data_IF_406809988103
#
_entry.id   IF_406809988103
#
_cell.length_a   1.000
_cell.length_b   1.000
_cell.length_c   1.000
_cell.angle_alpha   90.00
_cell.angle_beta   90.00
_cell.angle_gamma   90.00
#
_symmetry.space_group_name_H-M   'P 1'
#
loop_
_entity.id
_entity.type
_entity.pdbx_description
1 polymer ?
#
# COMPACT_ATOMS: atom_id res chain seq x y z
N UNK A 1 -45.45 25.42 8.14
CA UNK A 1 -44.93 26.34 7.06
C UNK A 1 -43.43 25.75 6.38
N UNK A 2 -44.47 25.34 5.23
CA UNK A 2 -42.97 24.43 4.31
C UNK A 2 -42.47 25.92 3.42
N UNK A 3 -42.06 26.18 3.01
CA UNK A 3 -40.72 27.17 2.50
C UNK A 3 -39.79 26.72 1.81
N UNK A 4 -40.56 26.70 0.32
CA UNK A 4 -39.81 26.18 -1.56
C UNK A 4 -39.16 26.74 -1.63
N UNK A 5 -37.91 26.63 -1.79
CA UNK A 5 -36.73 27.97 -2.74
C UNK A 5 -36.10 26.86 -4.18
N UNK A 6 -36.73 27.71 -4.96
CA UNK A 6 -36.69 27.14 -6.53
C UNK A 6 -35.27 27.00 -7.37
N UNK A 7 -34.63 26.50 -7.93
CA UNK A 7 -33.63 26.45 -8.61
C UNK A 7 -33.38 27.71 -9.34
N UNK A 8 -32.31 27.91 -8.86
CA UNK A 8 -31.24 28.83 -9.98
C UNK A 8 -30.02 28.05 -10.70
N UNK A 9 -30.31 28.39 -11.79
CA UNK A 9 -29.06 28.04 -12.82
C UNK A 9 -28.11 28.65 -12.54
N UNK A 10 -27.02 27.99 -12.49
CA UNK A 10 -25.49 28.56 -12.20
C UNK A 10 -24.71 28.00 -13.90
N UNK A 11 -24.78 28.92 -14.88
CA UNK A 11 -24.44 29.27 -16.24
C UNK A 11 -22.69 29.18 -16.03
N UNK A 12 -21.77 28.23 -15.68
CA UNK A 12 -20.62 28.56 -16.29
C UNK A 12 -20.05 28.57 -17.78
N UNK A 13 -19.56 29.39 -18.23
CA UNK A 13 -18.95 30.04 -19.44
C UNK A 13 -17.75 28.97 -19.57
N UNK A 14 -17.94 28.16 -20.35
CA UNK A 14 -17.18 27.43 -21.06
C UNK A 14 -16.40 28.31 -22.07
N UNK A 15 -14.58 28.61 -21.50
CA UNK A 15 -13.73 29.19 -22.12
C UNK A 15 -12.86 27.60 -22.78
N UNK A 16 -12.54 27.92 -24.00
CA UNK A 16 -11.98 26.91 -25.13
C UNK A 16 -10.55 26.63 -24.25
N UNK A 17 -9.98 25.73 -23.38
CA UNK A 17 -8.80 25.23 -23.25
C UNK A 17 -7.43 25.61 -24.42
N UNK A 18 -6.90 26.88 -24.92
CA UNK A 18 -5.94 26.64 -26.07
C UNK A 18 -4.81 26.31 -25.04
N UNK A 19 -4.65 24.88 -25.65
CA UNK A 19 -3.23 23.86 -25.23
C UNK A 19 -1.59 24.61 -25.55
N UNK A 20 -1.08 25.38 -24.88
CA UNK A 20 0.32 25.25 -25.51
C UNK A 20 0.82 24.41 -25.77
N UNK A 21 2.07 24.77 -26.76
CA UNK A 21 2.10 22.97 -27.27
C UNK A 21 3.22 22.05 -26.22
N UNK A 22 4.04 23.16 -25.56
CA UNK A 22 4.96 22.26 -24.95
C UNK A 22 5.18 21.57 -23.52
N UNK A 23 3.95 20.78 -23.51
CA UNK A 23 3.35 19.44 -22.23
C UNK A 23 2.40 18.44 -23.65
N UNK A 24 3.17 17.92 -24.20
CA UNK A 24 2.80 16.86 -24.77
C UNK A 24 3.86 15.64 -23.85
N UNK A 25 3.06 14.82 -23.31
CA UNK A 25 4.11 13.88 -22.76
C UNK A 25 4.11 12.83 -24.07
N UNK A 26 5.57 12.12 -23.99
CA UNK A 26 6.23 11.91 -25.05
C UNK A 26 4.81 9.77 -25.17
N UNK A 27 4.61 9.45 -25.88
CA UNK A 27 3.40 8.75 -25.86
C UNK A 27 3.85 7.86 -25.28
N UNK A 28 2.59 7.28 -24.22
CA UNK A 28 3.09 6.25 -23.28
C UNK A 28 2.80 4.99 -24.45
N UNK A 29 4.09 4.30 -24.51
CA UNK A 29 4.38 3.53 -25.64
C UNK A 29 3.71 2.33 -25.82
N UNK A 30 3.21 2.25 -27.02
CA UNK A 30 1.95 1.28 -27.73
C UNK A 30 3.04 0.74 -28.19
N UNK A 31 4.10 -0.15 -28.00
CA UNK A 31 4.72 -1.20 -29.05
C UNK A 31 5.30 -2.69 -27.62
N UNK A 32 4.22 -3.33 -27.28
CA UNK A 32 4.38 -4.56 -27.05
C UNK A 32 4.82 -5.29 -28.57
N UNK A 33 5.59 -6.42 -28.43
CA UNK A 33 5.98 -7.57 -29.44
C UNK A 33 7.27 -7.34 -30.10
N UNK A 34 8.56 -7.90 -30.41
CA UNK A 34 9.38 -8.06 -31.00
C UNK A 34 10.58 -7.63 -30.61
N UNK A 35 11.87 -8.34 -29.90
CA UNK A 35 13.32 -8.50 -30.40
C UNK A 35 13.98 -7.74 -29.51
N UNK A 36 14.91 -8.33 -28.88
CA UNK A 36 15.47 -9.86 -28.93
C UNK A 36 16.68 -10.26 -27.42
N UNK A 37 16.27 -11.23 -27.32
CA UNK A 37 17.55 -12.16 -26.96
C UNK A 37 18.49 -11.70 -25.41
N UNK A 38 18.15 -11.94 -24.14
CA UNK A 38 18.86 -13.16 -23.66
C UNK A 38 18.11 -13.56 -22.58
N UNK A 39 16.72 -12.54 -21.94
CA UNK A 39 16.19 -13.30 -20.57
C UNK A 39 14.85 -13.99 -20.75
N UNK A 40 14.32 -14.26 -21.70
CA UNK A 40 13.70 -15.07 -22.08
C UNK A 40 13.50 -16.56 -21.99
N UNK A 41 14.88 -17.05 -22.35
CA UNK A 41 14.98 -18.74 -22.07
C UNK A 41 14.65 -19.43 -20.96
N UNK A 42 14.98 -18.78 -19.85
CA UNK A 42 14.38 -19.06 -17.96
C UNK A 42 13.08 -18.90 -18.16
N UNK A 43 12.21 -18.40 -18.95
CA UNK A 43 11.08 -18.04 -18.22
C UNK A 43 10.04 -18.94 -18.30
N UNK A 44 10.20 -19.82 -19.78
CA UNK A 44 9.48 -20.80 -20.15
C UNK A 44 9.92 -22.47 -19.82
N UNK A 45 11.18 -22.24 -18.64
CA UNK A 45 10.81 -23.95 -18.51
C UNK A 45 11.07 -23.99 -16.83
N UNK A 46 10.34 -23.25 -16.27
CA UNK A 46 9.50 -23.38 -14.96
C UNK A 46 8.28 -23.49 -14.78
N UNK A 47 7.68 -23.24 -15.55
CA UNK A 47 5.74 -23.83 -15.71
C UNK A 47 5.85 -25.12 -15.88
N UNK A 48 7.03 -26.29 -16.11
CA UNK A 48 7.17 -27.63 -16.68
C UNK A 48 7.49 -28.91 -15.55
N UNK A 49 7.06 -28.14 -14.12
CA UNK A 49 7.10 -29.61 -13.34
C UNK A 49 6.60 -29.40 -11.80
N UNK A 50 5.30 -29.47 -12.08
CA UNK A 50 4.01 -29.60 -11.28
C UNK A 50 3.25 -30.66 -11.57
N UNK A 51 3.33 -31.99 -11.88
CA UNK A 51 2.51 -33.22 -12.11
C UNK A 51 3.35 -34.31 -11.08
N UNK A 52 2.64 -33.91 -10.04
CA UNK A 52 2.69 -35.05 -8.51
C UNK A 52 1.81 -34.51 -7.69
N UNK A 53 0.64 -35.47 -7.58
CA UNK A 53 -0.80 -34.73 -6.73
C UNK A 53 -0.55 -35.28 -5.53
N UNK A 54 -0.39 -34.47 -4.47
CA UNK A 54 -0.04 -35.11 -3.05
C UNK A 54 -1.70 -35.13 -2.35
N UNK A 55 -2.38 -36.13 -2.10
CA UNK A 55 -3.78 -35.90 -1.36
C UNK A 55 -3.83 -35.56 -0.22
N UNK A 56 -4.56 -34.08 -0.05
CA UNK A 56 -5.29 -33.64 1.17
C UNK A 56 -4.74 -32.58 1.94
N UNK A 57 -4.65 -31.87 2.66
CA UNK A 57 -4.21 -30.75 3.00
C UNK A 57 -3.14 -29.95 2.18
N UNK A 58 -2.26 -30.60 1.88
CA UNK A 58 -1.13 -30.07 1.09
C UNK A 58 -1.51 -29.18 -0.12
N UNK A 59 -2.63 -29.38 -1.03
CA UNK A 59 -3.04 -28.37 -2.26
C UNK A 59 -3.19 -27.08 -1.26
N UNK A 60 -3.85 -26.58 -0.46
CA UNK A 60 -4.03 -25.29 0.13
C UNK A 60 -2.77 -24.58 0.27
N UNK A 61 -1.47 -25.66 0.51
CA UNK A 61 -0.42 -24.98 0.94
C UNK A 61 0.20 -24.97 -0.27
N UNK A 62 0.15 -25.28 -0.96
CA UNK A 62 0.76 -25.59 -3.06
C UNK A 62 0.09 -24.15 -3.41
N UNK A 63 -1.49 -23.87 -3.53
CA UNK A 63 -1.77 -23.15 -4.30
C UNK A 63 -1.72 -21.59 -3.53
N UNK A 64 -1.92 -21.68 -2.77
CA UNK A 64 -1.19 -20.59 -1.70
C UNK A 64 0.55 -20.05 -1.85
N UNK A 65 1.16 -21.42 -2.51
CA UNK A 65 2.31 -21.31 -2.63
C UNK A 65 2.89 -20.40 -3.85
N UNK A 66 1.89 -20.90 -4.86
CA UNK A 66 1.68 -20.46 -6.57
C UNK A 66 1.09 -19.39 -6.42
N UNK A 67 0.18 -18.82 -5.62
CA UNK A 67 -0.02 -17.65 -5.55
C UNK A 67 0.62 -16.27 -5.56
N UNK A 68 1.93 -17.07 -4.18
CA UNK A 68 2.54 -15.98 -3.76
C UNK A 68 3.41 -15.80 -4.78
N UNK A 69 4.17 -16.89 -5.71
CA UNK A 69 5.26 -16.97 -6.63
C UNK A 69 4.64 -15.73 -8.00
N UNK A 70 3.12 -15.91 -8.53
CA UNK A 70 2.52 -15.05 -9.23
C UNK A 70 2.51 -14.04 -8.69
N UNK A 71 2.46 -13.54 -7.64
CA UNK A 71 2.55 -11.97 -7.46
C UNK A 71 3.86 -11.46 -7.15
N UNK A 72 4.83 -12.53 -6.46
CA UNK A 72 6.21 -12.00 -7.04
C UNK A 72 6.39 -11.64 -8.40
N UNK A 73 6.02 -12.15 -9.46
CA UNK A 73 6.41 -12.03 -10.53
C UNK A 73 5.77 -10.99 -11.12
N UNK A 74 4.08 -10.61 -10.56
CA UNK A 74 3.83 -9.05 -11.07
C UNK A 74 4.41 -8.16 -10.17
N UNK A 75 5.12 -8.06 -8.93
CA UNK A 75 5.79 -6.96 -8.22
C UNK A 75 7.07 -6.82 -8.98
N UNK A 76 7.46 -7.71 -9.66
CA UNK A 76 9.30 -7.69 -10.74
C UNK A 76 8.81 -6.66 -11.98
N UNK A 77 7.54 -7.16 -12.53
CA UNK A 77 7.41 -6.91 -13.85
C UNK A 77 6.80 -5.50 -13.70
N UNK A 78 6.21 -4.63 -12.87
CA UNK A 78 5.68 -4.03 -11.97
C UNK A 78 7.14 -2.37 -11.79
N UNK A 79 7.96 -3.47 -10.87
CA UNK A 79 9.14 -2.53 -10.50
C UNK A 79 10.37 -2.58 -11.71
N UNK A 80 10.27 -3.45 -12.71
CA UNK A 80 10.70 -3.26 -13.61
C UNK A 80 10.40 -1.78 -14.86
N UNK A 81 8.91 -1.82 -15.09
CA UNK A 81 8.66 -0.63 -15.36
C UNK A 81 8.63 0.53 -15.04
N UNK A 82 8.67 0.48 -13.31
CA UNK A 82 9.07 2.12 -12.65
C UNK A 82 10.46 2.50 -12.46
N UNK A 83 11.45 1.09 -13.27
CA UNK A 83 13.03 1.80 -12.86
C UNK A 83 12.93 2.32 -14.11
N UNK A 84 12.51 1.83 -15.70
CA UNK A 84 12.43 2.90 -16.69
C UNK A 84 12.15 4.23 -16.11
N UNK A 85 11.44 3.83 -15.91
CA UNK A 85 10.62 5.68 -14.92
C UNK A 85 11.83 6.81 -14.27
N UNK A 86 12.03 5.75 -12.65
CA UNK A 86 13.05 6.38 -12.32
C UNK A 86 14.53 6.67 -13.15
N UNK A 87 14.80 5.82 -14.00
CA UNK A 87 16.15 6.46 -15.11
C UNK A 87 15.87 7.60 -15.75
N UNK A 88 14.45 8.00 -16.21
CA UNK A 88 14.23 9.58 -16.79
C UNK A 88 13.77 10.53 -15.84
N UNK A 89 13.16 9.89 -14.75
CA UNK A 89 12.52 10.83 -14.13
C UNK A 89 13.81 11.34 -12.63
N UNK A 90 14.14 10.45 -12.24
CA UNK A 90 15.16 10.60 -10.92
C UNK A 90 16.35 9.59 -11.38
N UNK A 91 16.67 10.15 -12.40
CA UNK A 91 18.66 10.14 -12.60
C UNK A 91 19.49 9.37 -11.17
N UNK A 92 19.23 10.20 -10.42
CA UNK A 92 20.45 9.73 -9.09
C UNK A 92 19.80 9.00 -8.61
N UNK A 93 18.39 8.27 -8.20
CA UNK A 93 18.03 7.19 -7.82
C UNK A 93 18.61 6.03 -8.80
N UNK A 94 18.82 6.29 -10.06
CA UNK A 94 18.99 4.79 -10.86
C UNK A 94 20.36 4.79 -10.64
N UNK A 95 21.37 5.90 -10.26
CA UNK A 95 22.67 5.82 -10.14
C UNK A 95 23.06 4.92 -8.94
N UNK A 96 21.70 5.48 -7.38
CA UNK A 96 22.05 4.64 -6.36
C UNK A 96 21.48 3.25 -6.25
N UNK A 97 20.26 2.94 -7.32
CA UNK A 97 19.92 1.21 -7.78
C UNK A 97 20.86 0.29 -8.72
N UNK A 98 21.70 0.95 -9.38
CA UNK A 98 22.93 0.14 -10.64
C UNK A 98 23.98 0.20 -9.40
N UNK A 99 24.91 0.96 -8.19
CA UNK A 99 25.58 0.65 -7.35
C UNK A 99 25.40 -0.56 -6.46
N UNK A 100 23.95 -0.56 -5.78
CA UNK A 100 23.17 -0.98 -5.08
C UNK A 100 23.01 -2.73 -5.43
N UNK A 101 22.67 -2.70 -7.14
CA UNK A 101 22.81 -4.22 -7.52
C UNK A 101 24.27 -4.87 -8.11
N UNK A 102 24.80 -3.83 -8.51
CA UNK A 102 26.56 -3.96 -8.91
C UNK A 102 26.85 -4.50 -7.34
N UNK A 103 26.89 -4.43 -6.40
CA UNK A 103 26.86 -4.86 -4.85
C UNK A 103 26.43 -6.14 -4.42
N UNK A 104 25.17 -6.65 -4.91
CA UNK A 104 24.22 -7.90 -4.83
C UNK A 104 24.81 -8.65 -6.08
N UNK A 105 25.23 -8.46 -7.25
CA UNK A 105 25.64 -9.63 -7.90
C UNK A 105 27.16 -10.03 -7.55
N UNK A 106 28.11 -8.99 -6.91
CA UNK A 106 29.18 -9.45 -6.17
C UNK A 106 28.95 -10.15 -5.09
N UNK A 107 27.91 -10.23 -4.13
CA UNK A 107 27.84 -11.23 -3.26
C UNK A 107 26.41 -12.42 -3.29
N UNK A 108 26.43 -12.52 -4.46
CA UNK A 108 25.40 -13.86 -5.36
C UNK A 108 24.31 -13.64 -4.23
N UNK A 109 23.57 -12.84 -3.74
CA UNK A 109 22.71 -12.57 -2.92
C UNK A 109 21.23 -11.87 -3.74
N UNK A 110 20.12 -12.62 -4.27
CA UNK A 110 18.98 -12.20 -4.92
C UNK A 110 17.93 -12.03 -3.93
N UNK A 111 18.04 -10.70 -3.44
CA UNK A 111 16.60 -10.35 -2.66
C UNK A 111 15.20 -11.12 -2.94
N UNK A 112 14.78 -11.23 -1.82
CA UNK A 112 12.66 -11.48 -2.61
C UNK A 112 12.20 -10.44 -3.25
N UNK A 113 11.16 -10.41 -3.90
CA UNK A 113 10.85 -8.84 -4.69
C UNK A 113 10.12 -8.40 -3.89
N UNK A 114 9.82 -8.80 -2.16
CA UNK A 114 9.00 -7.58 -1.26
C UNK A 114 10.10 -7.09 -0.45
N UNK A 115 11.52 -7.31 -0.07
CA UNK A 115 12.44 -6.91 0.06
C UNK A 115 13.23 -5.81 -0.11
N UNK A 116 12.80 -5.50 -2.15
CA UNK A 116 13.55 -4.49 -2.84
C UNK A 116 12.75 -3.14 -2.81
N UNK A 117 13.61 -2.45 -1.77
CA UNK A 117 13.31 -1.04 -1.52
C UNK A 117 13.23 -0.01 -2.74
N UNK A 118 12.16 -0.06 -3.15
CA UNK A 118 11.78 1.69 -4.16
C UNK A 118 12.07 2.73 -3.30
N UNK A 119 12.82 3.43 -4.30
CA UNK A 119 13.41 4.82 -4.56
C UNK A 119 12.35 5.42 -4.83
N UNK A 120 12.14 6.51 -3.57
CA UNK A 120 10.95 7.62 -3.92
C UNK A 120 11.82 8.92 -3.66
N UNK A 121 10.87 10.02 -4.43
CA UNK A 121 11.88 11.45 -4.39
C UNK A 121 12.03 12.23 -2.85
N UNK A 122 11.07 11.61 -1.97
CA UNK A 122 11.41 11.60 -0.47
C UNK A 122 12.19 10.69 0.10
N UNK A 123 12.51 10.01 -0.23
CA UNK A 123 13.36 8.85 0.59
C UNK A 123 14.92 9.09 0.45
N UNK A 124 15.18 10.12 -1.20
CA UNK A 124 16.26 10.40 -1.34
C UNK A 124 17.34 10.75 -0.16
N UNK A 125 19.08 10.19 -0.47
CA UNK A 125 19.81 10.63 0.48
C UNK A 125 20.14 12.52 0.46
N UNK A 126 20.16 12.63 1.59
CA UNK A 126 20.21 14.28 1.72
C UNK A 126 21.47 14.91 1.12
N UNK A 127 22.31 14.22 1.06
CA UNK A 127 23.83 14.37 0.12
C UNK A 127 23.62 15.05 -1.48
N UNK A 128 22.56 13.81 -1.59
CA UNK A 128 21.76 14.17 -3.50
C UNK A 128 20.64 14.76 -3.53
N UNK A 129 19.66 15.11 -2.67
CA UNK A 129 19.12 15.98 -2.30
C UNK A 129 17.40 15.72 -3.37
N UNK A 130 16.67 16.21 -2.99
CA UNK A 130 15.05 16.05 -3.69
C UNK A 130 15.25 17.41 -5.25
N UNK A 131 15.92 18.17 -4.84
CA UNK A 131 16.22 19.19 -5.73
C UNK A 131 17.14 18.75 -6.96
N UNK A 132 18.25 18.02 -6.74
CA UNK A 132 19.59 17.41 -7.45
C UNK A 132 19.24 16.77 -8.13
N UNK A 133 18.64 15.62 -7.43
CA UNK A 133 18.33 13.90 -8.31
C UNK A 133 17.33 14.06 -8.66
N UNK A 134 16.16 14.63 -8.95
CA UNK A 134 15.19 14.68 -9.67
C UNK A 134 14.63 15.40 -10.31
N UNK A 135 13.93 15.41 -11.34
CA UNK A 135 13.50 16.13 -12.25
C UNK A 135 12.44 17.24 -11.76
N UNK A 136 12.78 18.67 -12.02
CA UNK A 136 11.56 19.63 -10.94
C UNK A 136 10.40 19.24 -11.41
N UNK A 137 9.50 19.69 -10.27
CA UNK A 137 8.25 19.57 -10.14
C UNK A 137 7.73 18.38 -9.48
N UNK A 138 9.02 17.09 -9.45
CA UNK A 138 8.74 15.70 -9.32
C UNK A 138 8.24 15.70 -7.58
N UNK A 139 8.98 16.71 -6.88
CA UNK A 139 8.76 16.43 -5.68
C UNK A 139 7.50 16.99 -5.26
N UNK A 140 7.06 17.74 -5.91
CA UNK A 140 5.79 18.63 -5.87
C UNK A 140 4.38 17.55 -6.17
N UNK A 141 4.51 16.49 -7.26
CA UNK A 141 3.69 15.89 -7.21
C UNK A 141 3.49 14.84 -6.64
N UNK A 142 4.64 14.57 -5.24
CA UNK A 142 5.26 13.38 -4.67
C UNK A 142 3.88 14.00 -3.12
N UNK A 143 4.41 14.86 -3.26
CA UNK A 143 3.80 15.82 -2.24
C UNK A 143 2.38 15.45 -2.29
N UNK A 144 1.74 16.27 -3.29
CA UNK A 144 -0.21 15.93 -3.56
C UNK A 144 -0.03 14.73 -3.33
N UNK A 145 0.42 14.14 -3.52
CA UNK A 145 0.30 12.31 -3.60
C UNK A 145 -0.01 12.05 -2.08
N UNK A 146 1.22 12.42 -1.10
CA UNK A 146 1.33 12.02 -0.26
C UNK A 146 0.67 12.63 1.03
N UNK A 147 -0.25 13.89 0.57
CA UNK A 147 -1.47 14.21 1.18
C UNK A 147 -2.59 13.49 1.21
N UNK A 148 -2.80 13.30 -0.24
CA UNK A 148 -4.25 12.89 -0.76
C UNK A 148 -4.25 11.03 -0.07
N UNK A 149 -2.83 10.69 0.09
CA UNK A 149 -2.93 9.27 0.87
C UNK A 149 -3.13 9.43 2.16
N UNK A 150 -2.59 10.54 3.10
CA UNK A 150 -2.76 10.06 4.35
C UNK A 150 -4.33 10.58 4.38
N UNK A 151 -4.66 12.00 3.77
CA UNK A 151 -6.22 11.87 4.17
C UNK A 151 -7.14 10.84 3.76
N UNK A 152 -6.62 9.95 2.60
CA UNK A 152 -7.98 8.72 1.94
C UNK A 152 -7.42 7.91 3.20
N UNK A 153 -6.58 7.78 3.50
CA UNK A 153 -6.02 6.82 4.86
C UNK A 153 -6.68 7.08 6.27
N UNK A 154 -6.60 8.58 6.53
CA UNK A 154 -7.69 8.70 7.98
C UNK A 154 -8.89 8.96 7.71
N UNK A 155 -9.17 9.00 6.31
CA UNK A 155 -11.14 8.61 6.05
C UNK A 155 -11.22 6.84 6.25
N UNK A 156 -10.55 6.31 5.85
CA UNK A 156 -10.55 4.61 5.80
C UNK A 156 -10.59 4.05 6.96
N UNK A 157 -10.01 5.08 8.50
CA UNK A 157 -9.38 4.60 9.41
C UNK A 157 -10.38 4.93 10.44
N UNK A 158 -10.86 5.89 9.82
CA UNK A 158 -12.20 6.46 10.77
C UNK A 158 -13.72 5.21 10.43
N UNK A 159 -13.96 5.32 9.05
CA UNK A 159 -14.64 3.99 8.45
C UNK A 159 -14.65 2.91 9.16
N UNK A 160 -13.33 2.31 9.23
CA UNK A 160 -13.01 0.62 9.45
C UNK A 160 -13.35 0.82 11.21
N UNK A 161 -12.79 2.11 12.10
CA UNK A 161 -13.64 2.00 13.32
C UNK A 161 -15.06 2.00 13.71
N UNK A 162 -15.21 2.95 12.99
CA UNK A 162 -17.22 2.90 13.18
C UNK A 162 -17.62 1.47 12.18
N UNK A 163 -17.25 0.53 11.80
CA UNK A 163 -17.88 -0.59 11.14
C UNK A 163 -17.15 -1.82 12.22
N UNK A 164 -15.80 -1.73 12.89
CA UNK A 164 -15.68 -2.67 14.05
C UNK A 164 -16.76 -1.59 15.28
N UNK A 165 -17.02 -0.78 16.02
CA UNK A 165 -17.45 -0.66 16.48
C UNK A 165 -19.20 -1.23 16.72
N UNK A 166 -19.87 -0.92 15.21
CA UNK A 166 -20.80 -1.66 15.06
C UNK A 166 -21.05 -3.41 14.94
N UNK A 167 -20.31 -3.73 14.15
CA UNK A 167 -19.97 -5.10 14.57
C UNK A 167 -19.76 -5.48 16.48
N UNK A 168 -18.91 -4.90 16.94
CA UNK A 168 -18.44 -5.16 18.35
C UNK A 168 -20.53 -5.29 19.00
N UNK A 169 -20.98 -4.17 18.76
CA UNK A 169 -22.37 -4.03 19.50
C UNK A 169 -23.25 -4.95 18.76
N UNK A 170 -23.59 -5.66 17.42
CA UNK A 170 -24.17 -6.33 17.13
C UNK A 170 -23.75 -7.83 17.75
N UNK A 171 -22.51 -7.82 17.52
CA UNK A 171 -22.01 -9.44 18.61
C UNK A 171 -22.69 -9.35 20.10
N UNK A 172 -22.50 -8.21 20.56
CA UNK A 172 -22.95 -8.31 21.90
C UNK A 172 -24.66 -8.60 22.06
N UNK A 173 -25.45 -7.65 21.31
CA UNK A 173 -26.94 -7.94 21.01
C UNK A 173 -27.39 -9.39 20.72
N UNK A 174 -26.85 -9.75 19.97
CA UNK A 174 -27.39 -10.91 18.75
C UNK A 174 -26.66 -12.33 18.88
N UNK A 175 -25.44 -12.65 19.05
CA UNK A 175 -24.73 -13.72 18.81
C UNK A 175 -24.76 -14.53 20.03
N UNK A 176 -25.32 -15.64 20.20
CA UNK A 176 -25.58 -16.61 21.55
C UNK A 176 -24.71 -17.79 20.59
N UNK A 177 -24.12 -18.62 21.09
CA UNK A 177 -23.44 -19.39 20.94
C UNK A 177 -22.09 -19.72 21.00
N UNK A 178 -21.20 -20.68 21.05
CA UNK A 178 -19.56 -20.90 20.56
C UNK A 178 -19.18 -20.99 19.56
N UNK A 179 -19.95 -21.13 18.36
CA UNK A 179 -19.43 -20.75 16.97
C UNK A 179 -19.45 -19.64 16.45
N UNK A 180 -20.84 -19.25 16.51
CA UNK A 180 -20.88 -17.66 16.07
C UNK A 180 -20.08 -16.85 17.07
N UNK A 181 -19.96 -16.76 17.96
CA UNK A 181 -19.24 -16.03 18.81
C UNK A 181 -17.54 -16.09 18.44
N UNK A 182 -17.23 -17.43 17.96
CA UNK A 182 -16.04 -17.25 17.07
C UNK A 182 -15.59 -17.14 16.06
N UNK A 183 -16.86 -16.92 14.90
CA UNK A 183 -17.07 -16.54 13.62
C UNK A 183 -17.00 -14.70 13.99
N UNK A 184 -17.66 -14.33 14.80
CA UNK A 184 -17.57 -12.69 15.10
C UNK A 184 -16.46 -12.07 15.70
N UNK A 185 -15.57 -13.34 16.34
CA UNK A 185 -14.73 -12.77 16.83
C UNK A 185 -13.36 -12.38 16.22
N UNK A 186 -13.40 -13.52 14.77
CA UNK A 186 -12.25 -13.58 13.65
C UNK A 186 -12.97 -12.61 12.70
N UNK A 187 -14.16 -12.42 12.61
CA UNK A 187 -14.49 -11.28 11.45
C UNK A 187 -14.04 -9.75 12.25
N UNK A 188 -14.22 -9.48 13.89
CA UNK A 188 -13.85 -7.90 14.14
C UNK A 188 -11.88 -8.16 14.21
N UNK A 189 -11.20 -9.33 14.54
CA UNK A 189 -9.83 -8.76 14.40
C UNK A 189 -9.63 -8.95 12.84
N UNK A 190 -10.35 -9.25 11.49
CA UNK A 190 -9.97 -9.01 10.56
C UNK A 190 -10.30 -7.34 9.90
N UNK A 191 -11.29 -6.87 10.88
CA UNK A 191 -11.35 -5.52 10.56
C UNK A 191 -10.55 -4.80 11.17
N UNK A 192 -9.90 -5.06 12.88
CA UNK A 192 -8.86 -4.78 13.20
C UNK A 192 -7.43 -4.65 12.87
N UNK A 193 -7.30 -5.61 11.81
CA UNK A 193 -6.02 -5.89 10.78
C UNK A 193 -6.03 -4.86 10.01
N UNK A 194 -7.36 -4.49 9.32
CA UNK A 194 -7.24 -3.32 8.25
C UNK A 194 -7.19 -2.11 8.63
N UNK A 195 -7.48 -1.83 9.98
CA UNK A 195 -7.53 -0.39 10.26
C UNK A 195 -5.82 -0.41 11.07
N UNK A 196 -5.31 -1.52 11.24
CA UNK A 196 -4.02 -1.21 11.69
C UNK A 196 -3.24 -0.89 10.25
N UNK A 197 -3.48 -1.58 9.62
CA UNK A 197 -2.85 -1.77 7.82
C UNK A 197 -3.09 -0.61 7.18
N UNK A 198 -4.30 0.51 7.62
CA UNK A 198 -4.34 1.93 6.93
C UNK A 198 -4.16 2.91 8.17
N UNK A 199 -3.72 2.68 9.05
CA UNK A 199 -3.02 3.82 10.28
C UNK A 199 -1.42 3.32 9.78
N UNK A 200 -0.97 1.99 9.57
CA UNK A 200 0.53 2.13 8.95
C UNK A 200 0.98 2.67 7.61
N UNK A 201 -0.24 2.81 6.62
CA UNK A 201 -0.67 3.84 5.20
C UNK A 201 -0.32 5.24 5.82
N UNK A 202 -1.24 5.81 6.63
CA UNK A 202 -1.21 6.93 7.21
C UNK A 202 0.58 7.20 7.43
N UNK A 203 0.63 6.49 8.25
CA UNK A 203 2.19 7.18 9.55
C UNK A 203 3.71 6.99 7.83
N UNK A 204 3.28 6.05 7.42
CA UNK A 204 4.25 6.15 6.35
C UNK A 204 3.68 7.56 5.25
N UNK A 205 3.13 7.61 4.91
CA UNK A 205 2.86 9.02 4.07
C UNK A 205 3.29 9.83 5.05
N UNK A 206 3.09 9.94 5.96
CA UNK A 206 3.18 11.17 6.94
C UNK A 206 5.14 11.39 7.07
N UNK A 207 5.26 10.06 7.20
CA UNK A 207 7.27 10.43 7.54
C UNK A 207 7.37 10.41 6.13
N UNK A 208 7.20 10.60 4.98
CA UNK A 208 7.44 10.76 3.37
C UNK A 208 7.24 12.34 3.70
N UNK A 209 6.17 13.07 3.85
CA UNK A 209 6.12 14.43 4.10
C UNK A 209 7.01 15.15 5.12
N UNK A 210 7.76 14.32 6.25
CA UNK A 210 8.78 15.23 7.30
C UNK A 210 9.90 14.74 6.68
N UNK A 211 10.40 13.45 5.98
CA UNK A 211 11.88 13.23 4.93
C UNK A 211 11.37 14.92 3.70
N UNK A 212 10.70 14.74 3.33
CA UNK A 212 10.42 16.25 2.18
C UNK A 212 10.51 17.20 2.79
N UNK A 213 10.55 17.57 4.28
CA UNK A 213 10.40 19.04 4.53
C UNK A 213 9.32 19.85 4.37
N UNK A 214 7.97 19.28 4.24
CA UNK A 214 6.83 19.66 3.40
C UNK A 214 5.17 19.62 4.73
N UNK A 215 5.75 19.17 5.81
CA UNK A 215 4.77 18.86 6.79
C UNK A 215 4.26 20.29 7.47
N UNK A 216 5.00 20.96 7.55
CA UNK A 216 4.62 22.38 8.18
C UNK A 216 3.33 23.47 7.62
N UNK A 217 3.22 22.84 6.21
CA UNK A 217 1.97 23.40 4.98
C UNK A 217 1.08 22.72 5.61
N UNK A 218 1.08 21.51 6.02
CA UNK A 218 -0.42 20.50 6.45
C UNK A 218 -0.61 20.21 7.81
N UNK A 219 -0.83 21.03 8.21
CA UNK A 219 -0.66 21.26 9.93
C UNK A 219 -1.95 20.15 10.73
N UNK A 220 -3.07 20.20 9.54
CA UNK A 220 -4.31 19.12 10.22
C UNK A 220 -3.36 17.64 9.98
N UNK A 221 -2.10 17.33 9.11
CA UNK A 221 -1.80 15.86 9.19
C UNK A 221 -1.24 15.57 10.73
N UNK A 222 -1.86 15.54 11.60
CA UNK A 222 -1.21 15.50 13.08
C UNK A 222 -0.76 13.52 13.45
N UNK A 223 0.23 13.48 14.20
CA UNK A 223 0.69 12.44 14.03
C UNK A 223 -0.68 11.22 15.10
N UNK A 224 -0.47 9.88 14.15
CA UNK A 224 -1.77 9.33 14.89
C UNK A 224 -0.99 8.10 15.61
N UNK A 225 -1.12 8.19 16.61
CA UNK A 225 -0.81 7.22 18.15
C UNK A 225 -1.63 6.19 17.93
N UNK A 226 -0.99 4.62 18.49
CA UNK A 226 -2.10 3.79 18.65
C UNK A 226 -3.13 4.29 19.57
N UNK A 227 -3.24 4.65 20.62
CA UNK A 227 -3.88 5.06 21.18
C UNK A 227 -5.30 5.84 20.84
N UNK A 228 -5.04 6.40 19.41
CA UNK A 228 -5.99 7.02 18.70
C UNK A 228 -6.75 5.51 18.11
N UNK A 229 -6.08 4.45 17.74
CA UNK A 229 -6.91 3.95 17.19
C UNK A 229 -7.56 2.45 18.25
N UNK A 230 -8.20 2.79 19.74
CA UNK A 230 -8.35 1.96 20.27
C UNK A 230 -9.60 2.83 20.88
N UNK A 231 -10.60 1.92 20.51
CA UNK A 231 -12.15 2.51 21.16
C UNK A 231 -12.80 2.20 22.46
N UNK A 232 -12.63 3.43 23.18
CA UNK A 232 -12.69 4.13 24.19
C UNK A 232 -14.03 3.26 24.99
N UNK A 233 -14.03 2.22 25.77
CA UNK A 233 -15.27 1.22 26.60
C UNK A 233 -15.03 0.55 25.72
N UNK A 234 -14.20 0.08 24.94
CA UNK A 234 -14.55 -1.67 24.93
C UNK A 234 -13.81 -2.24 25.95
N UNK A 235 -14.17 -2.72 27.30
CA UNK A 235 -13.73 -3.37 27.92
C UNK A 235 -12.94 -4.67 27.21
N UNK A 236 -11.55 -4.62 27.43
CA UNK A 236 -10.74 -5.59 26.91
C UNK A 236 -10.48 -6.62 27.61
N UNK A 237 -11.79 -7.84 27.44
CA UNK A 237 -11.80 -9.08 28.16
C UNK A 237 -10.50 -9.43 27.33
N UNK A 238 -9.32 -9.49 28.36
CA UNK A 238 -8.03 -10.45 28.34
C UNK A 238 -9.10 -11.86 28.47
N UNK A 239 -9.33 -12.96 28.15
CA UNK A 239 -9.05 -14.04 27.88
C UNK A 239 -8.45 -14.77 28.94
N UNK A 240 -7.59 -14.15 29.87
CA UNK A 240 -6.25 -14.98 30.80
C UNK A 240 -6.94 -15.31 32.20
N UNK A 241 -8.24 -15.31 32.05
CA UNK A 241 -8.32 -15.98 33.93
C UNK A 241 -8.60 -17.67 33.56
N UNK A 242 -8.89 -18.61 32.45
CA UNK A 242 -9.24 -19.69 32.51
C UNK A 242 -8.59 -20.50 32.15
N UNK A 243 -7.44 -20.60 32.46
CA UNK A 243 -6.02 -21.80 32.50
C UNK A 243 -5.44 -22.38 33.87
N UNK A 244 -6.23 -21.57 34.73
CA UNK A 244 -5.79 -22.57 36.38
C UNK A 244 -6.52 -23.04 37.10
N UNK A 245 -7.44 -23.35 36.63
CA UNK A 245 -8.60 -24.04 37.30
C UNK A 245 -8.54 -26.18 36.83
N UNK A 246 -7.68 -25.98 36.15
CA UNK A 246 -7.53 -27.60 35.80
C UNK A 246 -6.32 -28.31 36.27
N UNK A 247 -5.68 -27.39 36.98
CA UNK A 247 -4.40 -28.47 37.70
C UNK A 247 -3.90 -28.64 39.20
N UNK A 248 -5.47 -28.63 39.34
CA UNK A 248 -5.47 -29.12 41.19
C UNK A 248 -6.43 -30.02 40.79
N UNK A 249 -6.01 -31.40 40.64
CA UNK A 249 -6.48 -32.78 41.11
C UNK A 249 -5.30 -33.93 41.60
#
# INVERSE_FOLDING_TARGET
>A
MCVVIRGDEFQFPLRPWSMHPALIPPAVCPDMLEMSGTHETLIGLRRARIIREPKGTVWVAGERANQIEEWRHAVLTKLACFRELQAVYMPAAAAIIEEAEARRVRSASSPRPEHIKLWMPSEMPSSLGPARGCVARLCDIETKLRVAQCENSLTLVRARLHAKRHLISFRNANVTGQNQSTKARTLISKVGEKVTASANRYRRGRQALVEAGRLEKFQHLQELKDEHLQMSGAAMETDTERTDAWTAK
#
